data_IF_980124958662
#
_entry.id   IF_980124958662
#
_cell.length_a   1.000
_cell.length_b   1.000
_cell.length_c   1.000
_cell.angle_alpha   90.00
_cell.angle_beta   90.00
_cell.angle_gamma   90.00
#
_symmetry.space_group_name_H-M   'P 1'
#
loop_
_entity.id
_entity.type
_entity.pdbx_description
1 polymer ?
#
# COMPACT_ATOMS: atom_id res chain seq x y z
N UNK A 1 22.59 -3.82 -3.58
CA UNK A 1 22.95 -2.72 -3.31
C UNK A 1 21.51 -2.06 -2.49
N UNK A 2 22.13 -1.28 -1.43
CA UNK A 2 20.67 -0.39 -0.72
C UNK A 2 20.26 0.51 -1.64
N UNK A 3 18.79 0.41 -1.67
CA UNK A 3 17.74 1.67 -2.70
C UNK A 3 17.78 2.46 -1.87
N UNK A 4 18.89 3.56 -1.80
CA UNK A 4 18.93 4.96 -1.25
C UNK A 4 17.51 5.79 -1.47
N UNK A 5 17.09 5.54 -2.33
CA UNK A 5 15.89 5.90 -3.21
C UNK A 5 14.64 5.98 -2.64
N UNK A 6 14.36 4.79 -2.28
CA UNK A 6 13.47 4.21 -1.26
C UNK A 6 13.56 4.76 0.11
N UNK A 7 14.44 4.50 0.77
CA UNK A 7 14.90 5.12 1.98
C UNK A 7 14.70 7.05 1.90
N UNK A 8 15.18 7.53 1.24
CA UNK A 8 15.16 8.62 0.98
C UNK A 8 13.24 9.04 0.92
N UNK A 9 12.64 8.56 -0.19
CA UNK A 9 11.04 8.23 -0.19
C UNK A 9 10.24 7.93 1.01
N UNK A 10 10.93 6.98 2.20
CA UNK A 10 10.24 6.70 3.10
C UNK A 10 9.72 7.91 3.93
N UNK A 11 10.36 8.91 4.05
CA UNK A 11 10.43 10.26 4.35
C UNK A 11 9.77 11.38 4.11
N UNK A 12 9.58 10.89 2.46
CA UNK A 12 8.71 12.28 1.61
C UNK A 12 7.13 12.24 2.57
N UNK A 13 6.86 13.19 2.37
CA UNK A 13 5.26 13.36 3.40
C UNK A 13 4.62 12.81 2.21
N UNK A 14 4.67 13.10 1.08
CA UNK A 14 3.46 12.32 0.23
C UNK A 14 3.39 11.00 0.09
N UNK A 15 4.11 9.61 0.51
CA UNK A 15 4.25 8.51 0.63
C UNK A 15 2.70 7.84 1.89
N UNK A 16 2.92 8.93 3.35
CA UNK A 16 2.13 8.67 4.04
C UNK A 16 1.63 10.15 4.63
N UNK A 17 -0.21 9.75 5.35
CA UNK A 17 -0.43 11.02 5.37
C UNK A 17 -0.86 10.08 6.91
N UNK A 18 -0.25 10.33 7.97
CA UNK A 18 -0.32 10.57 9.47
C UNK A 18 -1.64 10.70 9.79
N UNK A 19 -2.23 11.58 9.33
CA UNK A 19 -3.68 11.94 9.87
C UNK A 19 -4.51 11.17 10.14
N UNK A 20 -4.46 10.05 9.33
CA UNK A 20 -5.81 9.19 8.89
C UNK A 20 -5.34 7.76 10.45
N UNK A 21 -4.08 7.58 10.39
CA UNK A 21 -3.81 7.33 11.91
C UNK A 21 -4.25 7.93 13.40
N UNK A 22 -3.47 9.38 13.59
CA UNK A 22 -4.28 10.05 14.19
C UNK A 22 -5.59 9.97 14.44
N UNK A 23 -6.32 10.50 13.73
CA UNK A 23 -7.76 10.45 13.66
C UNK A 23 -8.45 9.58 14.56
N UNK A 24 -7.92 7.96 14.58
CA UNK A 24 -8.72 7.03 15.06
C UNK A 24 -8.14 7.09 16.91
N UNK A 25 -7.15 7.39 17.03
CA UNK A 25 -6.95 8.13 18.47
C UNK A 25 -8.44 8.55 19.19
N UNK A 26 -9.37 8.91 18.51
CA UNK A 26 -10.83 9.27 19.19
C UNK A 26 -11.07 7.98 20.15
N UNK A 27 -11.05 6.64 18.98
CA UNK A 27 -11.74 5.41 18.96
C UNK A 27 -10.78 4.68 20.32
N UNK A 28 -9.58 5.01 20.69
CA UNK A 28 -8.67 4.14 21.68
C UNK A 28 -9.29 4.62 23.28
N UNK A 29 -9.41 3.00 23.59
CA UNK A 29 -10.01 3.04 25.04
C UNK A 29 -8.87 2.42 25.85
N UNK A 30 -8.54 2.87 27.56
CA UNK A 30 -7.94 2.65 28.27
C UNK A 30 -7.89 0.57 28.35
N UNK A 31 -6.72 0.38 28.28
CA UNK A 31 -6.02 -0.68 28.58
C UNK A 31 -5.99 -1.67 26.94
N UNK A 32 -6.66 -1.06 25.91
CA UNK A 32 -7.05 -1.76 24.93
C UNK A 32 -5.43 -1.64 24.21
N UNK A 33 -4.87 -2.26 23.09
CA UNK A 33 -3.80 -2.07 22.25
C UNK A 33 -3.79 -0.79 21.40
N UNK A 34 -2.84 -0.25 21.09
CA UNK A 34 -2.75 0.76 20.11
C UNK A 34 -3.70 0.26 18.72
N UNK A 35 -4.46 1.55 18.64
CA UNK A 35 -5.30 1.46 17.04
C UNK A 35 -4.50 1.01 16.10
N UNK A 36 -3.54 2.29 16.06
CA UNK A 36 -2.48 2.54 14.92
C UNK A 36 -1.79 1.60 14.65
N UNK A 37 -0.65 1.07 15.99
CA UNK A 37 0.05 -0.31 15.42
C UNK A 37 -0.34 -1.67 14.69
N UNK A 38 -1.73 -1.62 15.57
CA UNK A 38 -2.44 -2.73 15.30
C UNK A 38 -2.94 -3.03 13.93
N UNK A 39 -3.15 -1.82 13.49
CA UNK A 39 -3.33 -1.68 11.85
C UNK A 39 -2.12 -1.08 10.70
N UNK A 40 -0.82 -0.76 11.59
CA UNK A 40 0.17 -1.22 10.56
C UNK A 40 0.78 -2.36 10.64
N UNK A 41 0.65 -2.77 11.85
CA UNK A 41 1.38 -4.32 11.59
C UNK A 41 0.28 -5.42 10.93
N UNK A 42 -0.90 -5.22 11.23
CA UNK A 42 -1.93 -6.13 10.01
C UNK A 42 -1.69 -5.96 8.80
N UNK A 43 -1.81 -4.76 8.36
CA UNK A 43 -1.00 -4.11 7.00
C UNK A 43 0.19 -4.70 6.45
N UNK A 44 1.08 -4.64 7.43
CA UNK A 44 2.29 -5.31 7.07
C UNK A 44 2.68 -6.74 6.67
N UNK A 45 1.78 -7.70 7.41
CA UNK A 45 1.19 -8.64 7.19
C UNK A 45 0.73 -8.89 6.35
N UNK A 46 -0.24 -8.47 5.61
CA UNK A 46 -1.15 -8.25 4.38
C UNK A 46 -0.55 -8.00 3.03
N UNK A 47 -0.34 -7.32 2.97
CA UNK A 47 0.01 -6.45 2.07
C UNK A 47 0.78 -7.38 1.01
N UNK A 48 2.10 -7.98 1.70
CA UNK A 48 2.86 -8.20 0.25
C UNK A 48 2.22 -9.68 -0.49
N UNK A 49 1.57 -10.40 0.40
CA UNK A 49 0.85 -11.15 -0.69
C UNK A 49 -0.33 -10.78 -1.32
N UNK A 50 -0.89 -9.59 -1.07
CA UNK A 50 -1.62 -8.73 -2.56
C UNK A 50 -0.89 -8.43 -3.58
N UNK A 51 0.03 -7.72 -3.02
CA UNK A 51 1.42 -7.41 -4.04
C UNK A 51 1.56 -8.17 -5.16
N UNK A 52 2.13 -9.72 -4.96
CA UNK A 52 2.40 -11.32 -5.42
C UNK A 52 0.64 -11.42 -6.48
N UNK A 53 -0.15 -11.44 -5.80
CA UNK A 53 -1.12 -11.93 -6.25
C UNK A 53 -1.28 -11.01 -7.49
N UNK A 54 -1.24 -9.28 -7.66
CA UNK A 54 -1.11 -8.38 -8.69
C UNK A 54 -0.24 -8.78 -9.21
N UNK A 55 1.17 -8.68 -9.22
CA UNK A 55 2.35 -9.47 -10.03
C UNK A 55 1.13 -10.68 -11.09
N UNK A 56 1.05 -11.33 -10.35
CA UNK A 56 0.15 -12.82 -11.05
C UNK A 56 -0.45 -12.16 -12.02
N UNK A 57 -1.61 -11.28 -11.50
CA UNK A 57 -2.69 -11.10 -12.34
C UNK A 57 -2.15 -10.47 -13.75
N UNK A 58 -1.29 -9.46 -13.58
CA UNK A 58 -0.95 -8.64 -14.47
C UNK A 58 0.22 -10.08 -15.76
N UNK A 59 0.81 -10.86 -15.00
CA UNK A 59 1.57 -11.38 -15.62
C UNK A 59 0.65 -12.96 -16.53
N UNK A 60 -0.31 -12.94 -16.01
CA UNK A 60 -1.34 -13.69 -16.96
C UNK A 60 -2.35 -12.99 -17.40
N UNK A 61 -2.45 -11.80 -17.63
CA UNK A 61 -2.98 -10.73 -18.16
C UNK A 61 -4.90 -11.01 -17.99
N UNK A 62 -4.79 -11.27 -16.79
CA UNK A 62 -6.35 -11.43 -16.13
C UNK A 62 -6.96 -9.98 -15.36
N UNK A 63 -7.64 -9.33 -16.37
CA UNK A 63 -8.24 -8.27 -15.93
C UNK A 63 -8.86 -8.22 -14.34
N UNK A 64 -9.63 -9.05 -14.42
CA UNK A 64 -10.82 -9.44 -13.33
C UNK A 64 -10.07 -9.69 -11.59
N UNK A 65 -9.07 -10.22 -12.03
CA UNK A 65 -7.85 -10.45 -11.08
C UNK A 65 -7.19 -9.43 -10.44
N UNK A 66 -6.26 -8.75 -11.38
CA UNK A 66 -6.09 -7.41 -10.99
C UNK A 66 -6.76 -6.44 -11.09
N UNK A 67 -7.99 -6.05 -11.30
CA UNK A 67 -8.93 -4.98 -10.53
C UNK A 67 -9.40 -5.69 -8.96
N UNK A 68 -9.46 -6.96 -8.54
CA UNK A 68 -10.01 -7.45 -7.22
C UNK A 68 -8.60 -7.34 -6.38
N UNK A 69 -7.21 -7.37 -6.85
CA UNK A 69 -6.46 -7.42 -6.06
C UNK A 69 -5.93 -5.75 -5.88
N UNK A 70 -6.09 -5.17 -6.66
CA UNK A 70 -6.28 -3.61 -6.62
C UNK A 70 -6.98 -2.69 -5.97
N UNK A 71 -7.85 -3.43 -5.75
CA UNK A 71 -8.81 -2.75 -5.04
C UNK A 71 -8.61 -3.11 -3.37
N UNK A 72 -8.07 -4.41 -3.08
CA UNK A 72 -8.36 -4.52 -1.79
C UNK A 72 -6.68 -3.99 -1.17
N UNK A 73 -5.72 -3.52 -2.39
CA UNK A 73 -4.51 -3.18 -1.97
C UNK A 73 -5.03 -1.57 -1.74
N UNK A 74 -5.59 -0.74 -2.81
CA UNK A 74 -6.35 0.36 -2.61
C UNK A 74 -7.29 0.41 -1.42
N UNK A 75 -7.82 -0.42 -0.67
CA UNK A 75 -8.86 -0.16 0.57
C UNK A 75 -7.98 0.07 2.01
N UNK A 76 -7.21 -1.23 1.75
CA UNK A 76 -5.91 -1.34 3.13
C UNK A 76 -5.18 -0.34 3.27
N UNK A 77 -4.79 0.38 1.88
CA UNK A 77 -3.99 1.91 1.43
C UNK A 77 -4.47 2.81 2.75
N UNK A 78 -5.68 3.18 1.65
CA UNK A 78 -7.01 4.16 2.36
C UNK A 78 -6.90 3.99 3.94
N UNK A 79 -6.88 2.80 4.76
CA UNK A 79 -7.32 3.10 5.47
C UNK A 79 -6.58 3.23 6.34
N UNK A 80 -5.10 3.16 5.94
CA UNK A 80 -3.98 3.38 6.89
C UNK A 80 -3.19 4.96 6.86
N UNK A 81 -3.75 5.47 5.78
CA UNK A 81 -3.11 6.70 4.82
C UNK A 81 -1.90 6.33 4.14
N UNK A 82 -1.65 5.42 3.73
CA UNK A 82 -0.40 5.25 2.70
C UNK A 82 -0.78 5.61 1.29
N UNK A 83 -1.19 6.77 1.07
CA UNK A 83 -1.59 8.06 0.17
C UNK A 83 -1.32 7.56 -0.90
N UNK A 84 0.16 7.45 -1.07
CA UNK A 84 0.98 7.43 -2.66
C UNK A 84 0.81 6.46 -3.17
N UNK A 85 0.59 5.14 -2.56
CA UNK A 85 0.79 3.92 -2.99
C UNK A 85 -0.66 3.50 -2.87
N UNK A 86 -1.55 3.96 -2.34
CA UNK A 86 -2.96 3.42 -2.70
C UNK A 86 -3.80 4.42 -4.17
N UNK A 87 -2.90 5.27 -4.30
CA UNK A 87 -3.19 6.31 -5.70
C UNK A 87 -3.07 5.29 -6.62
N UNK A 88 -1.72 4.51 -7.04
CA UNK A 88 -1.16 3.88 -7.89
C UNK A 88 -1.98 3.06 -8.07
N UNK A 89 -2.53 2.00 -6.62
CA UNK A 89 -3.23 0.89 -6.94
C UNK A 89 -4.87 0.98 -7.65
N UNK A 90 -5.12 2.38 -7.50
CA UNK A 90 -6.55 2.92 -7.98
C UNK A 90 -6.24 2.29 -9.26
N UNK A 91 -5.12 3.30 -10.14
CA UNK A 91 -4.82 3.23 -11.76
C UNK A 91 -4.44 1.72 -11.97
N UNK A 92 -3.96 1.18 -10.84
CA UNK A 92 -4.08 -0.41 -11.63
C UNK A 92 -5.47 -0.90 -11.70
N UNK A 93 -6.32 -0.65 -10.36
CA UNK A 93 -7.87 -1.46 -10.39
C UNK A 93 -8.53 -0.85 -11.81
N UNK A 94 -8.26 0.22 -12.25
CA UNK A 94 -8.80 1.22 -13.24
C UNK A 94 -8.27 -0.17 -14.46
N UNK A 95 -6.85 -0.40 -14.79
CA UNK A 95 -6.70 -0.84 -15.78
C UNK A 95 -7.00 -2.17 -16.09
N UNK A 96 -7.13 -2.62 -14.38
CA UNK A 96 -8.25 -4.23 -14.58
C UNK A 96 -9.57 -4.26 -15.25
N UNK A 97 -10.17 -3.08 -14.42
CA UNK A 97 -11.61 -2.96 -14.98
C UNK A 97 -11.80 -2.42 -16.40
N UNK A 98 -11.05 -1.56 -17.21
CA UNK A 98 -10.77 -1.56 -18.17
C UNK A 98 -10.19 -2.49 -19.42
N UNK A 99 -9.45 -3.29 -19.04
CA UNK A 99 -9.10 -4.64 -19.31
C UNK A 99 -7.69 -3.88 -20.01
N UNK A 100 -7.35 -3.14 -19.92
CA UNK A 100 -5.92 -2.38 -20.77
C UNK A 100 -4.86 -2.79 -20.17
N UNK A 101 -4.49 -4.21 -19.81
CA UNK A 101 -3.64 -4.17 -18.65
C UNK A 101 -1.76 -4.02 -19.71
N UNK A 102 -1.68 -3.75 -20.63
CA UNK A 102 -0.74 -3.70 -21.60
C UNK A 102 0.06 -2.37 -20.90
N UNK A 103 -0.36 -1.67 -20.03
CA UNK A 103 0.19 -0.69 -19.47
C UNK A 103 0.54 -1.09 -18.16
N UNK A 104 0.12 -1.97 -17.53
CA UNK A 104 0.17 -2.79 -15.92
C UNK A 104 1.30 -2.61 -15.85
N UNK A 105 2.75 -2.92 -16.28
CA UNK A 105 3.94 -3.40 -16.06
C UNK A 105 4.77 -1.89 -15.74
N UNK A 106 4.43 -1.01 -16.19
CA UNK A 106 4.73 0.01 -15.77
C UNK A 106 4.36 0.73 -14.83
N UNK A 107 3.50 0.40 -14.09
CA UNK A 107 2.39 0.63 -12.62
C UNK A 107 2.93 0.02 -12.22
N UNK A 108 3.19 -1.47 -12.00
CA UNK A 108 3.42 -2.36 -10.77
C UNK A 108 5.03 -1.88 -10.12
N UNK A 109 5.76 -1.64 -11.29
CA UNK A 109 6.66 -1.44 -11.19
C UNK A 109 7.31 -0.23 -10.02
N UNK A 110 6.52 0.98 -10.51
CA UNK A 110 6.15 2.27 -9.83
C UNK A 110 5.13 1.57 -8.17
N UNK A 111 4.28 1.05 -7.94
CA UNK A 111 4.03 0.25 -7.12
C UNK A 111 4.65 -0.45 -6.16
N UNK A 112 5.70 -1.26 -7.09
CA UNK A 112 6.51 -1.61 -5.92
C UNK A 112 7.63 -0.81 -5.17
N UNK A 113 7.99 -0.41 -5.94
CA UNK A 113 8.94 1.04 -5.48
C UNK A 113 8.21 2.01 -4.18
N UNK A 114 6.78 2.69 -4.66
CA UNK A 114 6.17 3.14 -3.42
C UNK A 114 5.74 2.32 -2.42
N UNK A 115 5.27 1.20 -2.65
CA UNK A 115 4.94 0.18 -1.45
C UNK A 115 6.84 0.00 -0.36
N UNK A 116 7.68 -0.19 -1.64
CA UNK A 116 8.66 -0.72 -0.11
C UNK A 116 8.99 0.88 0.35
N UNK A 117 8.83 1.82 -0.23
CA UNK A 117 9.09 2.81 0.58
C UNK A 117 7.38 3.39 1.61
N UNK A 118 6.43 2.64 2.00
CA UNK A 118 5.94 2.79 2.60
C UNK A 118 5.97 1.70 3.54
N UNK A 119 6.59 0.55 3.18
CA UNK A 119 6.82 -0.68 4.37
C UNK A 119 8.15 -0.07 5.21
N UNK A 120 8.49 0.95 4.52
CA UNK A 120 9.78 1.82 5.24
C UNK A 120 9.48 2.51 6.25
N UNK A 121 8.22 3.58 5.73
CA UNK A 121 7.82 4.44 6.74
C UNK A 121 6.76 4.24 7.93
N UNK A 122 6.45 3.13 7.80
CA UNK A 122 5.42 2.08 8.48
C UNK A 122 6.86 0.97 9.72
N UNK A 123 7.24 0.42 9.39
CA UNK A 123 8.87 0.07 10.13
C UNK A 123 9.39 1.16 11.20
N UNK A 124 9.42 2.02 10.62
CA UNK A 124 10.18 3.25 11.24
C UNK A 124 9.16 3.49 12.55
N UNK A 125 8.10 4.12 12.32
CA UNK A 125 7.12 4.52 12.50
C UNK A 125 6.48 3.09 14.07
N UNK A 126 6.67 2.07 14.03
CA UNK A 126 6.92 1.15 14.68
C UNK A 126 8.08 0.81 15.88
N UNK A 127 8.99 1.16 15.39
CA UNK A 127 10.49 1.14 15.58
C UNK A 127 10.18 2.12 17.29
N UNK A 128 9.45 3.23 16.59
CA UNK A 128 9.32 4.56 18.20
C UNK A 128 8.73 3.82 18.91
#
# INVERSE_FOLDING_TARGET
MTNQNDESMADNPDVMDWSVLDALKVLQKPGRPDIGRTLMTAYLESIPALMEHTRAAVSAADGTALRNTAHSMKSSSTAIGAVLFGKTCAELEFLGKSNTIEEAPILIRRAEHELAATLAALHKALAN
#
